data_IF_292207538366
#
_entry.id   IF_292207538366
#
_cell.length_a   1.000
_cell.length_b   1.000
_cell.length_c   1.000
_cell.angle_alpha   90.00
_cell.angle_beta   90.00
_cell.angle_gamma   90.00
#
_symmetry.space_group_name_H-M   'P 1'
#
loop_
_entity.id
_entity.type
_entity.pdbx_description
1 polymer ?
#
# COMPACT_ATOMS: atom_id res chain seq x y z
N UNK A 1 13.12 4.62 -15.06
CA UNK A 1 11.79 3.96 -14.76
C UNK A 1 11.30 4.71 -13.56
N UNK A 2 10.08 4.98 -13.42
CA UNK A 2 9.43 5.62 -12.11
C UNK A 2 9.11 4.21 -11.09
N UNK A 3 9.79 4.85 -9.69
CA UNK A 3 9.11 3.88 -8.73
C UNK A 3 8.57 5.28 -7.85
N UNK A 4 7.34 4.52 -6.94
CA UNK A 4 6.53 5.35 -6.17
C UNK A 4 6.71 4.79 -4.99
N UNK A 5 6.73 5.55 -3.49
CA UNK A 5 6.17 5.13 -2.15
C UNK A 5 5.25 5.67 -2.19
N UNK A 6 4.06 4.91 -1.71
CA UNK A 6 2.31 5.51 -1.11
C UNK A 6 2.35 5.05 0.23
N UNK A 7 1.83 6.28 0.83
CA UNK A 7 1.52 6.37 2.52
C UNK A 7 -0.02 7.29 2.53
N UNK A 8 -1.15 6.23 3.17
CA UNK A 8 -2.18 6.89 3.58
C UNK A 8 -2.47 6.78 5.32
N UNK A 9 -3.14 8.13 5.67
CA UNK A 9 -4.21 7.99 6.99
C UNK A 9 -5.33 7.68 6.53
N UNK A 10 -5.75 6.71 7.55
CA UNK A 10 -6.65 5.77 7.15
C UNK A 10 -7.57 5.91 8.49
N UNK A 11 -8.73 6.46 8.81
CA UNK A 11 -9.58 6.50 9.95
C UNK A 11 -10.88 5.55 9.53
N UNK A 12 -11.22 4.44 10.23
CA UNK A 12 -12.50 3.54 10.13
C UNK A 12 -12.80 2.98 11.81
N UNK A 13 -13.51 2.29 11.63
CA UNK A 13 -13.92 1.69 13.23
C UNK A 13 -12.88 0.90 13.55
N UNK A 14 -12.89 0.88 14.86
CA UNK A 14 -11.61 0.05 15.50
C UNK A 14 -11.83 -1.47 15.28
N UNK A 15 -10.82 -2.05 15.36
CA UNK A 15 -10.80 -3.47 15.17
C UNK A 15 -11.26 -3.67 13.19
N UNK A 16 -11.26 -3.00 12.17
CA UNK A 16 -11.05 -2.95 10.77
C UNK A 16 -9.76 -3.06 10.60
N UNK A 17 -9.49 -3.80 9.51
CA UNK A 17 -8.38 -4.61 9.04
C UNK A 17 -8.91 -3.35 7.90
N UNK A 18 -7.11 -2.95 7.34
CA UNK A 18 -6.86 -2.35 6.09
C UNK A 18 -5.84 -3.18 5.30
N UNK A 19 -5.61 -2.92 4.43
CA UNK A 19 -4.12 -3.40 3.68
C UNK A 19 -4.17 -2.51 2.35
N UNK A 20 -2.33 -2.19 1.91
CA UNK A 20 -2.85 -1.58 0.52
C UNK A 20 -2.37 -3.00 -0.87
N UNK A 21 -2.94 -3.18 -1.62
CA UNK A 21 -3.07 -4.01 -2.93
C UNK A 21 -3.17 -3.51 -4.28
N UNK A 22 -2.35 -4.47 -4.46
CA UNK A 22 -2.14 -4.37 -5.85
C UNK A 22 -1.95 -5.47 -6.94
N UNK A 23 -2.40 -5.20 -8.20
CA UNK A 23 -2.33 -6.56 -9.07
C UNK A 23 -0.58 -6.33 -9.71
N UNK A 24 -0.33 -8.09 -9.41
CA UNK A 24 0.99 -8.23 -9.58
C UNK A 24 0.73 -9.15 -11.23
N UNK A 25 1.54 -8.74 -12.10
CA UNK A 25 1.68 -9.65 -13.52
C UNK A 25 2.67 -10.90 -13.69
N UNK A 26 2.65 -11.78 -13.48
CA UNK A 26 4.17 -13.04 -13.53
C UNK A 26 3.69 -13.39 -15.10
N UNK A 27 4.24 -13.21 -15.95
CA UNK A 27 4.57 -13.99 -17.28
C UNK A 27 3.88 -15.45 -17.32
N UNK A 28 4.30 -16.13 -16.39
CA UNK A 28 4.25 -17.64 -16.20
C UNK A 28 2.85 -17.88 -15.27
N UNK A 29 2.09 -17.31 -14.32
CA UNK A 29 1.33 -17.19 -13.53
C UNK A 29 0.23 -16.71 -13.57
N UNK A 30 0.13 -15.99 -14.55
CA UNK A 30 -0.72 -14.65 -14.78
C UNK A 30 -0.82 -13.00 -13.93
N UNK A 31 -2.35 -12.24 -13.48
CA UNK A 31 -2.11 -11.58 -12.79
C UNK A 31 -2.88 -12.11 -11.36
N UNK A 32 -2.16 -11.91 -10.72
CA UNK A 32 -2.81 -12.46 -9.10
C UNK A 32 -2.76 -10.53 -8.02
N UNK A 33 -4.00 -10.61 -7.63
CA UNK A 33 -4.09 -9.38 -6.42
C UNK A 33 -2.59 -9.86 -4.90
N UNK A 34 -2.10 -8.74 -4.58
CA UNK A 34 -1.12 -9.02 -3.58
C UNK A 34 -1.27 -7.41 -2.77
N UNK A 35 -1.67 -8.25 -1.35
CA UNK A 35 -1.95 -6.81 -0.40
C UNK A 35 -0.11 -6.97 0.64
N UNK A 36 -0.25 -5.69 0.71
CA UNK A 36 0.78 -5.33 1.47
C UNK A 36 0.65 -4.72 2.76
N UNK A 37 1.23 -4.56 3.50
CA UNK A 37 0.79 -3.62 5.04
C UNK A 37 -0.13 -3.61 5.67
N UNK A 38 -0.41 -5.45 6.47
CA UNK A 38 -2.45 -5.60 6.96
C UNK A 38 -1.88 -4.50 8.15
N UNK A 39 -2.94 -3.80 8.62
CA UNK A 39 -2.88 -3.40 9.64
C UNK A 39 -4.27 -2.83 10.45
N UNK A 40 -4.42 -3.46 11.41
CA UNK A 40 -5.58 -3.29 12.16
C UNK A 40 -5.56 -1.83 12.86
N UNK A 41 -7.17 -1.16 12.83
CA UNK A 41 -7.67 -0.04 13.23
C UNK A 41 -7.07 -0.17 14.93
N UNK A 42 -6.64 0.79 15.35
CA UNK A 42 -6.37 0.53 16.94
C UNK A 42 -8.06 0.61 17.56
N UNK A 43 -8.37 0.40 18.65
CA UNK A 43 -9.20 1.07 19.72
C UNK A 43 -8.31 1.84 20.87
N UNK A 44 -8.95 3.02 20.80
CA UNK A 44 -8.18 3.71 21.79
C UNK A 44 -9.08 4.90 22.87
N UNK A 45 -8.92 5.18 24.09
CA UNK A 45 -9.45 5.95 24.51
C UNK A 45 -9.50 7.49 24.07
N UNK A 46 -8.81 7.94 23.13
CA UNK A 46 -8.36 9.29 22.27
C UNK A 46 -9.24 9.55 21.21
N UNK A 47 -9.88 9.97 20.84
CA UNK A 47 -11.07 10.19 20.21
C UNK A 47 -10.48 10.16 18.67
N UNK A 48 -9.27 10.97 18.51
CA UNK A 48 -8.34 11.18 17.68
C UNK A 48 -7.94 10.10 17.31
N UNK A 49 -7.18 9.13 17.79
CA UNK A 49 -6.54 8.03 17.54
C UNK A 49 -7.21 6.94 17.39
N UNK A 50 -8.45 6.73 17.95
CA UNK A 50 -9.53 5.88 17.79
C UNK A 50 -10.08 5.58 16.22
N UNK A 51 -9.44 4.44 16.07
CA UNK A 51 -9.50 4.04 14.44
C UNK A 51 -9.22 4.61 13.92
N UNK A 52 -7.93 5.27 13.48
CA UNK A 52 -7.11 5.72 12.86
C UNK A 52 -5.63 5.00 13.10
N UNK A 53 -5.46 4.66 11.39
CA UNK A 53 -4.24 4.11 11.15
C UNK A 53 -3.55 5.15 10.35
N UNK A 54 -2.15 5.42 11.19
CA UNK A 54 -1.49 6.23 10.21
C UNK A 54 -0.33 5.27 9.47
N UNK A 55 -0.09 6.51 8.38
CA UNK A 55 1.02 5.65 7.18
C UNK A 55 1.00 4.08 6.84
N UNK A 56 -0.41 3.56 6.30
CA UNK A 56 -0.69 2.24 5.70
C UNK A 56 -0.03 2.88 4.11
N UNK A 57 1.07 1.79 4.00
CA UNK A 57 1.43 1.75 2.69
C UNK A 57 2.07 0.78 2.03
N UNK A 58 2.72 1.35 0.82
CA UNK A 58 3.21 0.21 -0.24
C UNK A 58 4.09 0.67 -0.95
N UNK A 59 5.45 0.10 -1.61
CA UNK A 59 6.07 0.89 -3.08
C UNK A 59 6.10 0.02 -4.24
N UNK A 60 5.65 0.77 -5.07
CA UNK A 60 5.38 0.30 -6.30
C UNK A 60 6.90 0.41 -7.55
N UNK A 61 7.13 -0.23 -8.04
CA UNK A 61 8.25 0.01 -9.27
C UNK A 61 8.07 -0.63 -10.47
N UNK A 62 8.08 0.19 -11.57
CA UNK A 62 7.96 -0.48 -13.21
C UNK A 62 8.75 -1.00 -13.57
N UNK A 63 9.83 -1.04 -12.72
CA UNK A 63 10.96 -2.32 -13.24
C UNK A 63 10.91 -3.99 -12.69
N UNK A 64 10.08 -3.97 -11.49
CA UNK A 64 9.87 -5.51 -10.89
C UNK A 64 8.50 -5.34 -11.17
N UNK A 65 8.16 -6.79 -11.40
CA UNK A 65 6.77 -7.32 -11.73
C UNK A 65 5.97 -6.86 -10.37
N UNK A 66 5.41 -5.50 -10.30
CA UNK A 66 4.63 -5.32 -8.99
C UNK A 66 3.51 -4.56 -9.33
N UNK A 67 2.17 -4.90 -8.82
CA UNK A 67 1.26 -3.80 -8.82
C UNK A 67 0.93 -2.78 -9.89
N UNK A 68 0.39 -2.61 -10.98
CA UNK A 68 0.26 -1.71 -12.45
C UNK A 68 -0.44 -0.51 -11.80
N UNK A 69 -1.67 -0.74 -10.39
CA UNK A 69 -2.01 0.79 -10.06
C UNK A 69 -2.09 -0.17 -8.03
N UNK A 70 -1.81 0.65 -7.35
CA UNK A 70 -2.35 0.16 -6.08
C UNK A 70 -3.71 0.79 -5.59
N UNK A 71 -4.13 0.40 -4.68
CA UNK A 71 -5.36 0.69 -3.90
C UNK A 71 -5.81 0.10 -2.31
N UNK A 72 -6.29 0.77 -1.53
CA UNK A 72 -6.87 0.39 -0.12
C UNK A 72 -7.74 -0.89 -0.53
N UNK A 73 -7.35 -1.55 0.56
CA UNK A 73 -8.84 -2.80 0.77
C UNK A 73 -8.95 -2.84 2.20
N UNK A 74 -9.81 -3.14 2.41
CA UNK A 74 -10.69 -3.40 3.73
C UNK A 74 -11.51 -4.54 3.74
N UNK A 75 -11.00 -5.42 4.73
CA UNK A 75 -11.66 -6.12 5.39
C UNK A 75 -13.77 -6.07 5.39
N UNK A 76 -14.36 -6.37 4.89
CA UNK A 76 -15.58 -6.04 4.82
C UNK A 76 -16.41 -5.96 6.13
N UNK A 77 -16.26 -6.86 6.72
CA UNK A 77 -16.37 -6.91 8.66
C UNK A 77 -15.50 -6.22 9.95
N UNK A 78 -16.01 -6.08 10.90
CA UNK A 78 -15.27 -6.11 11.66
C UNK A 78 -15.21 -7.35 12.31
N UNK A 79 -13.71 -7.73 12.41
CA UNK A 79 -12.94 -8.87 13.72
C UNK A 79 -13.48 -9.56 14.79
N UNK A 80 -14.11 -7.94 15.17
CA UNK A 80 -15.01 -8.35 16.92
C UNK A 80 -16.47 -8.26 17.07
N UNK A 81 -17.38 -7.45 16.15
CA UNK A 81 -18.56 -6.84 16.28
C UNK A 81 -19.25 -7.52 15.20
N UNK A 82 -18.59 -7.97 14.02
CA UNK A 82 -19.44 -8.46 12.82
C UNK A 82 -20.00 -8.07 12.00
N UNK A 83 -20.11 -6.27 12.37
CA UNK A 83 -20.25 -5.06 11.31
C UNK A 83 -20.19 -4.62 10.32
N UNK A 84 -20.13 -4.17 9.45
CA UNK A 84 -19.35 -3.44 8.25
C UNK A 84 -18.54 -2.40 8.42
N UNK A 85 -17.24 -2.43 8.24
CA UNK A 85 -16.36 -1.87 7.88
C UNK A 85 -16.39 -0.87 7.05
N UNK A 86 -16.34 0.79 7.34
CA UNK A 86 -16.47 1.90 6.18
C UNK A 86 -15.12 2.84 6.84
N UNK A 87 -14.56 3.38 6.22
CA UNK A 87 -13.69 4.11 5.95
C UNK A 87 -13.75 5.31 5.27
N UNK A 88 -12.55 6.16 5.41
CA UNK A 88 -12.56 7.89 5.20
C UNK A 88 -10.65 7.60 4.93
N UNK A 89 -10.04 8.43 4.05
CA UNK A 89 -8.61 8.72 3.85
C UNK A 89 -9.01 10.37 4.32
N UNK A 90 -7.79 10.44 5.80
CA UNK A 90 -7.81 11.49 6.44
C UNK A 90 -6.62 12.08 5.49
N UNK A 91 -5.60 11.30 5.02
CA UNK A 91 -4.16 12.05 4.30
C UNK A 91 -3.54 11.32 3.57
N UNK A 92 -2.80 11.37 2.23
CA UNK A 92 -2.31 11.14 1.78
C UNK A 92 -0.99 10.87 1.37
N UNK A 93 0.49 10.71 0.42
CA UNK A 93 1.46 11.51 0.06
C UNK A 93 1.70 10.09 -0.96
N UNK A 94 2.12 10.37 -2.03
CA UNK A 94 2.97 9.69 -2.98
C UNK A 94 4.54 10.13 -3.41
N UNK A 95 5.21 9.47 -3.34
CA UNK A 95 6.65 10.09 -3.17
C UNK A 95 7.29 9.17 -4.52
N UNK A 96 7.72 10.05 -5.88
CA UNK A 96 7.79 9.26 -7.30
C UNK A 96 9.45 9.39 -6.97
N UNK A 97 10.10 8.65 -7.33
CA UNK A 97 11.29 8.13 -7.56
C UNK A 97 11.76 8.13 -8.91
N UNK A 98 12.31 8.84 -9.71
CA UNK A 98 12.71 8.42 -11.10
C UNK A 98 14.08 7.95 -10.66
N UNK A 99 14.12 6.48 -11.13
CA UNK A 99 15.66 5.48 -10.92
C UNK A 99 16.40 6.03 -12.10
N UNK A 100 17.31 6.98 -11.73
CA UNK A 100 18.48 7.09 -12.61
C UNK A 100 18.78 6.01 -13.51
N UNK A 101 18.97 6.04 -14.46
CA UNK A 101 19.55 4.48 -15.51
C UNK A 101 20.95 5.29 -15.01
N UNK A 102 21.72 4.18 -14.54
CA UNK A 102 23.47 4.36 -14.45
C UNK A 102 23.66 4.57 -15.90
N UNK A 103 24.08 5.17 -16.78
CA UNK A 103 24.36 5.06 -18.38
C UNK A 103 26.15 4.68 -17.69
N UNK A 104 26.03 3.47 -18.62
CA UNK A 104 27.62 2.84 -18.95
C UNK A 104 28.54 3.57 -18.94
N UNK A 105 29.78 3.32 -18.56
CA UNK A 105 30.55 3.11 -19.39
C UNK A 105 31.46 1.99 -19.31
N UNK A 106 31.48 0.85 -19.74
CA UNK A 106 32.59 0.08 -20.46
C UNK A 106 33.81 0.63 -20.50
N UNK A 107 35.10 0.97 -19.60
CA UNK A 107 36.08 1.00 -20.37
C UNK A 107 37.19 -0.52 -20.49
N UNK A 108 36.35 -1.24 -21.48
CA UNK A 108 37.45 -2.16 -21.69
C UNK A 108 38.33 -1.58 -22.80
N UNK A 109 39.52 -1.25 -22.33
CA UNK A 109 40.82 -0.95 -23.20
C UNK A 109 42.48 -1.05 -22.15
N UNK A 110 42.99 -1.63 -22.46
CA UNK A 110 43.50 -3.00 -23.25
C UNK A 110 44.80 -3.34 -22.67
#
# INVERSE_FOLDING_TARGET
>A
MESAVVAFDVRTRPNCVVSVCGKLTKWYLGSKEQCFDLRVAPKSADDLENGLIHGVSAAYSGLRPVATKLYLKFDETNIIDGKKCEYEIISGSKTVRQEEVASGSQQATA
#
